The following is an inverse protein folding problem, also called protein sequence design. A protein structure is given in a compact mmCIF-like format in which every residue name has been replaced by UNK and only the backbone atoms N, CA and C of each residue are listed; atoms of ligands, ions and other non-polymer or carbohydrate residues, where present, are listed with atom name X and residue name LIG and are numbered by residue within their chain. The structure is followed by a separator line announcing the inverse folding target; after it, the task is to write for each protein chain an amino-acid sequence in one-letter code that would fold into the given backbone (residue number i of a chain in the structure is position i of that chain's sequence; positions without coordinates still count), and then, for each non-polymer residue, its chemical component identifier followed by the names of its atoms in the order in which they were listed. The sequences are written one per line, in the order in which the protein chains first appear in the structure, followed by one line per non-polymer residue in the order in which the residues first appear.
data_IF_065515260761
#
_entry.id   IF_065515260761
#
_cell.length_a   1.000
_cell.length_b   1.000
_cell.length_c   1.000
_cell.angle_alpha   90.00
_cell.angle_beta   90.00
_cell.angle_gamma   90.00
#
_symmetry.space_group_name_H-M   'P 1'
#
loop_
_entity.id
_entity.type
_entity.pdbx_description
1 polymer ?
#
# COMPACT_ATOMS: atom_id res chain seq x y z
N UNK A 1 -4.98 -10.51 -18.18
CA UNK A 1 -4.69 -11.06 -17.06
C UNK A 1 -4.72 -9.41 -16.35
N UNK A 2 -6.08 -9.47 -15.37
CA UNK A 2 -5.77 -8.17 -14.19
C UNK A 2 -5.72 -8.67 -12.85
N UNK A 3 -4.68 -8.07 -12.48
CA UNK A 3 -4.49 -8.42 -10.83
C UNK A 3 -4.51 -7.35 -9.66
N UNK A 4 -5.38 -7.61 -9.09
CA UNK A 4 -5.68 -6.46 -7.77
C UNK A 4 -4.52 -6.73 -6.27
N UNK A 5 -3.95 -5.61 -6.02
CA UNK A 5 -3.33 -5.43 -4.55
C UNK A 5 -4.15 -5.02 -3.74
N UNK A 6 -3.75 -5.21 -2.96
CA UNK A 6 -4.63 -4.78 -1.17
C UNK A 6 -3.88 -4.49 -0.09
N UNK A 7 -3.03 -3.36 0.40
CA UNK A 7 -2.68 -3.17 1.41
C UNK A 7 -2.30 -1.71 1.64
N UNK A 8 -1.29 -1.15 2.42
CA UNK A 8 -0.78 0.13 2.83
C UNK A 8 0.13 1.09 1.89
N UNK A 9 -0.09 1.99 1.38
CA UNK A 9 0.49 2.94 0.68
C UNK A 9 1.18 4.15 1.78
N UNK A 10 2.59 4.55 1.93
CA UNK A 10 3.04 5.04 3.10
C UNK A 10 4.02 6.39 2.24
N UNK A 11 3.88 7.72 2.95
CA UNK A 11 5.20 8.67 2.78
C UNK A 11 6.54 7.54 3.51
N UNK A 12 7.10 7.69 2.27
CA UNK A 12 8.34 7.38 2.91
C UNK A 12 9.08 8.46 2.84
N UNK A 13 9.89 9.36 3.90
CA UNK A 13 10.87 10.36 3.93
C UNK A 13 12.27 9.95 4.41
N UNK A 14 13.65 10.09 3.54
CA UNK A 14 14.96 9.71 3.70
C UNK A 14 15.70 10.65 3.38
N UNK A 15 16.67 11.02 4.03
CA UNK A 15 17.94 12.02 3.96
C UNK A 15 18.41 11.46 2.45
N UNK A 16 19.13 13.06 1.99
CA UNK A 16 19.82 12.61 1.00
C UNK A 16 21.12 12.18 0.90
N UNK A 17 21.28 11.45 -0.24
CA UNK A 17 22.78 10.72 -0.10
C UNK A 17 22.74 9.47 1.08
N UNK A 18 23.45 9.77 1.82
CA UNK A 18 23.77 8.53 2.70
C UNK A 18 24.03 9.51 4.34
N UNK A 19 23.47 10.85 4.20
CA UNK A 19 23.30 11.13 5.87
C UNK A 19 22.18 10.68 6.93
N UNK A 20 22.56 10.73 8.22
CA UNK A 20 21.73 10.28 8.91
C UNK A 20 21.02 10.94 9.35
N UNK A 21 19.73 11.05 10.03
CA UNK A 21 18.58 12.01 10.56
C UNK A 21 19.60 12.92 11.29
N UNK A 22 20.23 12.42 12.73
CA UNK A 22 20.82 13.60 13.31
C UNK A 22 21.62 14.52 12.35
N UNK A 23 21.90 14.51 11.14
CA UNK A 23 22.44 15.12 10.39
C UNK A 23 22.16 15.91 9.32
N UNK A 24 20.58 15.53 8.97
CA UNK A 24 19.53 16.20 7.93
C UNK A 24 19.05 17.42 7.91
N UNK A 25 19.09 18.40 7.27
CA UNK A 25 18.39 19.33 7.27
C UNK A 25 17.15 19.47 5.89
N UNK A 26 17.73 18.24 5.35
CA UNK A 26 16.18 18.14 4.32
C UNK A 26 16.10 16.60 4.02
N UNK A 27 14.91 16.57 3.51
CA UNK A 27 14.45 14.52 3.16
C UNK A 27 13.46 14.82 2.15
N UNK A 28 13.74 13.52 1.24
CA UNK A 28 13.48 13.11 0.08
C UNK A 28 11.84 12.64 0.21
N UNK A 29 11.07 13.47 -0.37
CA UNK A 29 9.42 12.95 -0.12
C UNK A 29 9.08 11.55 -1.36
N UNK A 30 8.57 10.68 -1.14
CA UNK A 30 8.37 9.42 -2.31
C UNK A 30 7.61 8.80 -1.39
N UNK A 31 7.06 7.23 -1.82
CA UNK A 31 5.45 6.21 -1.33
C UNK A 31 6.25 5.09 -1.62
N UNK A 32 5.53 4.22 -0.89
CA UNK A 32 6.15 3.05 -1.24
C UNK A 32 5.18 2.04 0.04
N UNK A 33 5.14 0.72 -0.30
CA UNK A 33 4.10 -0.14 0.21
C UNK A 33 4.35 -1.44 -0.72
N UNK A 34 4.26 -2.72 0.28
CA UNK A 34 4.47 -3.51 -0.15
C UNK A 34 4.01 -4.18 -1.44
N UNK A 35 2.20 -4.22 -1.04
CA UNK A 35 1.73 -4.45 -2.06
C UNK A 35 1.18 -3.35 -3.52
N UNK A 36 1.74 -2.19 -3.41
CA UNK A 36 1.92 -1.16 -4.33
C UNK A 36 3.04 -1.49 -5.46
N UNK A 37 4.13 -1.90 -4.61
CA UNK A 37 5.08 -1.91 -5.04
C UNK A 37 5.21 -3.31 -6.24
N UNK A 38 4.25 -4.40 -5.74
CA UNK A 38 3.80 -5.16 -6.72
C UNK A 38 2.77 -4.86 -7.58
N UNK A 39 1.80 -4.20 -7.39
CA UNK A 39 1.06 -3.35 -8.30
C UNK A 39 1.92 -2.59 -9.45
N UNK A 40 2.95 -1.87 -8.93
CA UNK A 40 3.75 -1.10 -10.11
C UNK A 40 4.40 -1.49 -10.87
N UNK A 41 5.07 -2.97 -10.44
CA UNK A 41 6.37 -3.84 -10.83
C UNK A 41 4.93 -4.73 -12.18
N UNK A 42 4.35 -4.71 -11.27
CA UNK A 42 3.07 -5.56 -12.73
C UNK A 42 2.77 -4.73 -13.73
N UNK A 43 2.32 -3.37 -13.47
CA UNK A 43 1.83 -2.41 -14.30
C UNK A 43 3.19 -2.04 -15.26
N UNK A 44 4.55 -2.03 -15.24
CA UNK A 44 5.72 -2.18 -15.73
C UNK A 44 5.77 -3.50 -16.65
N UNK A 45 5.35 -4.50 -16.26
CA UNK A 45 5.30 -5.84 -17.14
C UNK A 45 4.09 -5.85 -17.92
N UNK A 46 3.40 -4.40 -18.19
CA UNK A 46 2.21 -4.58 -19.09
C UNK A 46 1.06 -5.26 -18.69
N UNK A 47 0.69 -5.99 -17.32
CA UNK A 47 0.09 -6.61 -16.86
C UNK A 47 -1.02 -5.37 -16.07
N UNK A 48 -2.62 -5.59 -16.78
CA UNK A 48 -3.32 -4.65 -15.74
C UNK A 48 -3.66 -5.01 -14.61
N UNK A 49 -2.64 -3.89 -13.51
CA UNK A 49 -3.06 -4.11 -12.31
C UNK A 49 -3.79 -2.88 -11.86
N UNK A 50 -4.48 -3.20 -10.99
CA UNK A 50 -4.91 -2.29 -9.51
C UNK A 50 -4.74 -2.09 -8.28
N UNK A 51 -4.46 -1.14 -7.51
CA UNK A 51 -4.07 -1.00 -6.11
C UNK A 51 -5.32 -0.57 -5.41
N UNK A 52 -6.15 -1.47 -4.05
CA UNK A 52 -7.11 -0.87 -3.30
C UNK A 52 -6.39 -0.36 -1.85
N UNK A 53 -6.99 0.77 -1.38
CA UNK A 53 -6.79 1.13 -0.34
C UNK A 53 -7.75 1.97 0.43
N UNK A 54 -7.33 2.33 1.55
CA UNK A 54 -7.63 3.37 1.97
C UNK A 54 -6.63 4.71 2.50
N UNK A 55 -6.85 6.25 1.58
CA UNK A 55 -6.10 7.50 1.93
C UNK A 55 -6.85 8.36 2.27
N UNK A 56 -6.36 9.53 2.84
CA UNK A 56 -7.13 11.01 2.90
C UNK A 56 -7.20 11.75 1.86
N UNK A 57 -8.76 12.28 1.96
CA UNK A 57 -9.14 13.35 0.12
C UNK A 57 -8.30 14.59 0.08
N UNK A 58 -7.34 15.04 0.84
CA UNK A 58 -6.83 16.21 1.20
C UNK A 58 -5.07 15.89 0.05
N UNK A 59 -4.54 16.75 -0.44
CA UNK A 59 -3.50 16.95 -1.50
C UNK A 59 -2.48 15.94 -0.87
N UNK A 60 -2.10 15.36 0.28
CA UNK A 60 -0.73 14.40 0.46
C UNK A 60 -1.30 13.13 0.51
N UNK A 61 -2.82 12.72 0.65
CA UNK A 61 -3.56 11.55 -0.32
C UNK A 61 -3.96 11.32 -1.79
N UNK A 62 -3.87 12.98 -2.04
CA UNK A 62 -4.11 12.79 -3.82
C UNK A 62 -2.41 12.50 -4.48
N UNK A 63 -1.28 13.31 -3.25
CA UNK A 63 0.15 12.72 -4.30
C UNK A 63 0.80 11.00 -4.01
N UNK A 64 -0.27 10.58 -3.34
CA UNK A 64 -0.09 9.09 -2.86
C UNK A 64 -0.61 8.46 -4.25
N UNK A 65 -2.04 8.64 -4.62
CA UNK A 65 -3.12 8.21 -5.91
C UNK A 65 -1.82 8.36 -7.10
N UNK A 66 -1.65 9.64 -7.23
CA UNK A 66 -0.53 10.23 -7.97
C UNK A 66 0.73 9.22 -8.73
N UNK A 67 1.58 8.78 -7.47
CA UNK A 67 2.54 8.36 -7.29
C UNK A 67 2.47 6.69 -8.02
N UNK A 68 1.13 6.07 -7.93
CA UNK A 68 0.56 5.32 -8.35
C UNK A 68 0.29 5.19 -9.90
N UNK A 69 -0.54 6.22 -10.35
CA UNK A 69 -0.91 6.82 -11.46
C UNK A 69 0.00 6.93 -12.64
N UNK A 70 1.61 7.51 -12.20
CA UNK A 70 2.54 7.71 -12.95
C UNK A 70 2.84 6.33 -13.51
N UNK A 71 2.72 5.25 -13.11
CA UNK A 71 2.97 3.79 -13.21
C UNK A 71 2.20 2.81 -14.65
N UNK A 72 1.01 3.64 -14.61
CA UNK A 72 -0.57 3.27 -15.36
C UNK A 72 -0.91 1.96 -13.83
N UNK A 73 -0.98 2.30 -13.06
CA UNK A 73 -1.63 1.09 -12.20
C UNK A 73 -3.14 1.67 -11.72
N UNK A 74 -3.97 0.90 -11.84
CA UNK A 74 -5.78 1.82 -11.61
C UNK A 74 -5.89 2.07 -10.27
N UNK A 75 -6.48 3.16 -10.04
CA UNK A 75 -6.41 3.85 -8.50
C UNK A 75 -8.09 4.21 -8.53
N UNK A 76 -9.00 3.49 -9.49
CA UNK A 76 -10.08 3.98 -9.34
C UNK A 76 -10.93 3.14 -8.12
N UNK A 77 -10.53 2.20 -7.42
CA UNK A 77 -10.77 1.18 -6.56
C UNK A 77 -9.82 1.82 -4.94
N UNK A 78 -9.66 2.94 -4.87
CA UNK A 78 -9.00 3.62 -3.67
C UNK A 78 -10.16 4.45 -3.05
N UNK A 79 -10.14 3.75 -1.95
CA UNK A 79 -11.32 4.50 -0.99
C UNK A 79 -10.66 6.44 -0.82
N UNK A 80 -11.24 6.87 -0.33
CA UNK A 80 -11.10 8.36 -0.31
C UNK A 80 -11.50 8.79 1.34
N UNK A 81 -10.67 8.88 2.23
CA UNK A 81 -11.43 9.24 3.98
C UNK A 81 -10.26 8.42 4.84
N UNK A 82 -10.40 9.45 6.08
CA UNK A 82 -9.44 9.11 7.03
C UNK A 82 -8.25 10.80 6.67
N UNK A 83 -8.05 11.08 7.68
CA UNK A 83 -7.13 11.87 8.22
C UNK A 83 -5.43 11.83 7.86
N UNK A 84 -4.94 10.59 7.83
CA UNK A 84 -3.40 10.56 7.58
C UNK A 84 -3.07 9.61 6.54
N UNK A 85 -1.97 9.87 5.59
CA UNK A 85 -0.94 8.87 5.72
C UNK A 85 -0.32 8.10 6.06
N UNK A 86 0.20 6.84 6.29
CA UNK A 86 1.15 6.19 7.25
C UNK A 86 2.47 7.06 6.40
N UNK A 87 3.81 7.06 7.87
CA UNK A 87 4.94 7.69 6.95
C UNK A 87 5.71 6.13 7.81
N UNK A 88 6.76 6.53 7.07
CA UNK A 88 8.19 5.47 7.48
C UNK A 88 9.01 6.30 7.42
N UNK A 89 9.92 6.77 8.33
CA UNK A 89 11.68 7.54 7.68
C UNK A 89 12.62 6.07 7.71
N UNK A 90 13.39 6.40 6.72
CA UNK A 90 14.35 5.58 5.98
C UNK A 90 15.57 6.01 6.27
N UNK A 91 16.33 5.63 6.76
CA UNK A 91 17.77 6.29 6.75
C UNK A 91 18.76 4.81 6.29
N UNK A 92 19.24 5.57 4.72
CA UNK A 92 19.70 4.34 4.15
C UNK A 92 21.76 3.88 5.09
N UNK A 93 21.25 3.06 4.66
CA UNK A 93 22.73 1.95 4.97
C UNK A 93 24.27 2.52 4.47
N UNK A 94 25.08 3.03 4.78
CA UNK A 94 25.88 2.83 3.99
C UNK A 94 27.89 1.95 4.57
N UNK A 95 28.25 0.94 3.51
CA UNK A 95 29.50 0.00 3.78
C UNK A 95 28.43 -0.79 4.76
N UNK A 96 29.34 -1.07 6.10
CA UNK A 96 28.98 -1.90 7.04
C UNK A 96 28.10 -0.67 8.33
N UNK A 97 27.28 0.15 7.95
CA UNK A 97 25.99 0.65 8.71
C UNK A 97 25.09 0.47 8.67
N UNK A 98 24.16 -0.27 8.74
CA UNK A 98 23.25 -1.19 8.35
C UNK A 98 22.01 0.29 7.85
N UNK A 99 20.73 0.17 7.32
CA UNK A 99 20.12 1.20 7.28
C UNK A 99 18.86 1.23 8.92
N UNK A 100 18.57 2.15 8.64
CA UNK A 100 17.11 1.91 9.68
C UNK A 100 16.24 2.57 8.97
N UNK A 101 14.80 1.69 9.83
CA UNK A 101 13.69 2.13 9.27
C UNK A 101 13.02 2.27 10.56
N UNK A 102 12.15 3.64 10.71
CA UNK A 102 11.26 3.98 11.59
C UNK A 102 9.87 4.10 11.47
N UNK A 103 9.18 3.77 12.02
CA UNK A 103 7.71 3.61 11.34
C UNK A 103 6.87 4.45 12.38
N UNK A 104 6.13 5.52 11.92
CA UNK A 104 5.17 6.29 12.40
C UNK A 104 3.84 6.32 11.37
N UNK A 105 3.37 5.46 11.88
CA UNK A 105 1.75 4.56 10.96
C UNK A 105 0.94 4.22 11.45
N UNK A 106 0.76 4.98 13.00
CA UNK A 106 -0.31 4.49 13.95
C UNK A 106 -1.86 5.45 13.33
N UNK A 107 -2.93 5.01 13.09
CA UNK A 107 -3.95 5.54 13.03
C UNK A 107 -4.09 6.52 11.28
N UNK A 108 -3.38 5.53 10.52
CA UNK A 108 -3.54 5.92 9.32
C UNK A 108 -4.93 5.79 8.38
N UNK A 109 -5.38 6.02 7.59
CA UNK A 109 -6.36 5.76 6.74
C UNK A 109 -6.92 4.16 6.39
N UNK A 110 -5.83 3.90 5.73
CA UNK A 110 -6.03 2.17 6.34
C UNK A 110 -6.18 1.70 7.20
N UNK A 111 -5.34 1.99 8.16
CA UNK A 111 -5.64 0.92 9.77
C UNK A 111 -6.83 1.23 10.63
N UNK A 112 -7.58 2.42 10.00
CA UNK A 112 -8.93 3.05 10.50
C UNK A 112 -9.85 2.29 9.87
N UNK A 113 -9.40 2.21 8.51
CA UNK A 113 -10.65 1.23 7.68
C UNK A 113 -11.30 0.29 8.09
N UNK A 114 -12.64 0.24 7.32
CA UNK A 114 -13.86 -0.54 7.78
C UNK A 114 -14.04 -1.78 7.30
N UNK A 115 -14.48 -2.68 7.27
CA UNK A 115 -15.09 -3.54 5.83
C UNK A 115 -16.65 -2.98 4.56
N UNK A 116 -17.15 -2.04 5.47
CA UNK A 116 -17.97 -0.94 4.39
C UNK A 116 -17.08 -0.15 3.52
N UNK A 117 -15.66 0.03 4.05
CA UNK A 117 -15.27 0.90 2.77
C UNK A 117 -14.80 0.32 1.35
N UNK A 118 -15.04 -0.99 1.50
CA UNK A 118 -14.81 -1.93 0.12
C UNK A 118 -16.02 -2.81 -0.22
N UNK A 119 -16.15 -2.30 -1.61
CA UNK A 119 -17.24 -3.38 -2.04
C UNK A 119 -16.67 -4.37 -3.28
N UNK A 120 -15.92 -5.34 -2.41
CA UNK A 120 -15.17 -6.66 -2.71
C UNK A 120 -16.15 -7.18 -3.69
N UNK A 121 -16.92 -7.14 -4.29
CA UNK A 121 -17.36 -8.02 -5.47
C UNK A 121 -17.42 -7.37 -6.74
N UNK A 122 -17.80 -5.95 -6.60
CA UNK A 122 -17.38 -4.97 -7.32
C UNK A 122 -15.70 -4.42 -7.84
N UNK A 123 -14.81 -4.51 -6.97
CA UNK A 123 -13.74 -4.92 -6.67
C UNK A 123 -12.73 -5.99 -7.72
N UNK A 124 -13.67 -7.28 -8.11
CA UNK A 124 -13.13 -8.58 -8.09
C UNK A 124 -13.82 -8.93 -9.58
N UNK A 125 -14.75 -8.03 -9.86
CA UNK A 125 -15.05 -8.19 -11.31
C UNK A 125 -14.21 -8.45 -12.03
N UNK A 126 -14.09 -9.32 -12.98
CA UNK A 126 -13.12 -9.66 -13.98
C UNK A 126 -11.60 -9.46 -13.88
N UNK A 127 -11.45 -10.20 -12.40
CA UNK A 127 -9.99 -10.17 -11.74
C UNK A 127 -9.80 -11.79 -12.06
N UNK A 128 -8.50 -11.74 -12.10
CA UNK A 128 -7.94 -13.03 -12.27
C UNK A 128 -7.27 -13.33 -10.94
N UNK A 129 -6.27 -12.51 -10.50
CA UNK A 129 -5.46 -12.43 -9.09
C UNK A 129 -5.71 -11.26 -8.44
N UNK A 130 -5.71 -11.81 -6.81
CA UNK A 130 -5.80 -11.12 -5.47
C UNK A 130 -4.37 -11.28 -4.79
N UNK A 131 -3.64 -10.44 -4.59
CA UNK A 131 -2.54 -10.45 -4.03
C UNK A 131 -2.65 -9.21 -2.40
N UNK A 132 -2.24 -9.55 -1.32
CA UNK A 132 -2.18 -9.39 -0.16
C UNK A 132 -0.86 -9.80 0.52
N UNK A 133 -0.09 -9.14 1.58
CA UNK A 133 0.84 -9.63 2.84
C UNK A 133 0.02 -9.83 3.97
N UNK A 134 0.73 -10.48 4.82
CA UNK A 134 0.68 -10.43 5.99
C UNK A 134 1.06 -9.54 6.67
N UNK A 135 1.98 -8.66 6.22
CA UNK A 135 1.97 -6.73 7.16
C UNK A 135 0.39 -6.09 6.98
N UNK A 136 -0.34 -6.17 6.02
CA UNK A 136 -1.86 -5.33 6.07
C UNK A 136 -2.50 -6.65 7.28
N UNK A 137 -2.89 -7.76 7.40
CA UNK A 137 -3.65 -8.46 8.35
C UNK A 137 -3.26 -8.01 9.81
N UNK A 138 -1.93 -7.64 10.10
CA UNK A 138 -0.72 -7.25 11.12
C UNK A 138 -1.22 -5.20 11.41
N UNK A 139 -1.97 -4.50 10.77
CA UNK A 139 -2.66 -3.51 11.16
C UNK A 139 -3.26 -3.20 11.97
N UNK A 140 -3.98 -4.35 12.04
CA UNK A 140 -4.83 -4.16 13.08
C UNK A 140 -6.38 -5.31 13.15
N UNK A 141 -6.80 -5.74 13.91
CA UNK A 141 -8.49 -7.13 13.98
C UNK A 141 -9.55 -6.00 12.68
N UNK A 142 -9.55 -5.25 12.80
CA UNK A 142 -10.66 -4.57 11.47
C UNK A 142 -10.06 -4.96 10.55
N UNK A 143 -8.64 -4.42 10.38
CA UNK A 143 -7.98 -4.92 8.64
C UNK A 143 -7.71 -6.78 8.66
N UNK A 144 -7.35 -6.80 9.86
CA UNK A 144 -7.73 -8.45 9.48
C UNK A 144 -9.29 -9.32 9.08
N UNK A 145 -10.28 -8.53 9.51
CA UNK A 145 -11.54 -9.09 8.77
C UNK A 145 -11.87 -8.43 6.99
N UNK A 146 -11.64 -7.51 7.09
CA UNK A 146 -11.50 -7.05 5.47
C UNK A 146 -10.61 -7.73 4.75
N UNK A 147 -9.46 -8.26 5.18
CA UNK A 147 -8.64 -9.04 4.16
C UNK A 147 -9.64 -10.20 4.30
N UNK A 148 -10.45 -11.10 5.61
CA UNK A 148 -11.12 -12.35 5.70
C UNK A 148 -12.28 -12.16 4.63
N UNK A 149 -13.16 -11.12 4.59
CA UNK A 149 -14.36 -10.68 3.44
C UNK A 149 -13.53 -10.47 2.04
N UNK A 150 -12.40 -9.79 1.62
CA UNK A 150 -11.64 -10.26 0.87
C UNK A 150 -11.21 -11.26 0.07
N UNK A 151 -10.56 -12.31 1.16
CA UNK A 151 -10.63 -13.26 0.72
C UNK A 151 -11.84 -14.39 0.23
N UNK A 152 -13.00 -14.35 0.74
CA UNK A 152 -14.05 -14.83 1.37
C UNK A 152 -14.67 -14.96 -0.58
N UNK A 153 -14.88 -13.19 -0.88
CA UNK A 153 -14.92 -12.45 -2.11
C UNK A 153 -14.21 -13.09 -3.22
N UNK A 154 -12.72 -12.59 -3.19
CA UNK A 154 -12.07 -13.50 -3.67
C UNK A 154 -12.25 -14.90 -4.52
N UNK A 155 -12.59 -15.84 -3.52
CA UNK A 155 -12.80 -17.39 -3.77
C UNK A 155 -14.42 -17.28 -4.52
N UNK A 156 -15.04 -16.59 -3.89
CA UNK A 156 -16.53 -16.81 -4.51
C UNK A 156 -16.52 -16.12 -6.09
N UNK A 157 -15.73 -15.42 -6.49
CA UNK A 157 -15.80 -15.11 -8.06
C UNK A 157 -14.56 -15.85 -8.02
N UNK A 158 -14.39 -17.02 -8.02
CA UNK A 158 -12.50 -17.48 -8.70
C UNK A 158 -11.83 -17.18 -8.97
N UNK A 159 -11.51 -16.19 -7.99
CA UNK A 159 -10.01 -15.20 -8.22
C UNK A 159 -9.00 -15.97 -7.76
N UNK A 160 -7.73 -16.29 -8.31
CA UNK A 160 -6.49 -16.56 -7.21
C UNK A 160 -5.85 -15.90 -6.43
N UNK A 161 -5.78 -16.55 -5.02
CA UNK A 161 -5.08 -15.72 -3.94
C UNK A 161 -3.51 -16.00 -4.13
N UNK A 162 -2.61 -14.66 -3.87
CA UNK A 162 -1.62 -14.77 -3.77
C UNK A 162 -1.36 -14.01 -2.36
N UNK A 163 -0.29 -14.45 -1.19
CA UNK A 163 -0.53 -13.81 0.05
C UNK A 163 1.46 -14.23 0.00
N UNK A 164 2.17 -12.85 0.37
CA UNK A 164 3.46 -13.06 0.77
C UNK A 164 3.74 -12.81 2.33
N UNK A 165 3.80 -14.00 3.08
CA UNK A 165 3.49 -13.49 4.65
C UNK A 165 4.11 -12.73 5.29
N UNK A 166 5.40 -12.54 4.59
CA UNK A 166 6.56 -11.15 5.52
C UNK A 166 6.54 -12.12 7.52
N UNK A 167 7.51 -11.70 7.69
CA UNK A 167 8.04 -11.97 9.35
C UNK A 167 8.64 -10.54 9.69
#
# INVERSE_FOLDING_TARGET
MKVVTFGELMIRLQPFNYERFVQANNLEFSFGGGEANVAVSLANYGIDAAFVTKLPAHAIGQAAVNSLRRYGVDTSKITRGGDRVGIYFNEKGASQRGSVCIYDRANSAIQLASTADFDWDAIFEGVDWFHFTGITPALGENVVEICREACKAAKAHGVKISCDLNY
#
